data_IF_633271728528
#
_entry.id   IF_633271728528
#
_cell.length_a   1.000
_cell.length_b   1.000
_cell.length_c   1.000
_cell.angle_alpha   90.00
_cell.angle_beta   90.00
_cell.angle_gamma   90.00
#
_symmetry.space_group_name_H-M   'P 1'
#
loop_
_entity.id
_entity.type
_entity.pdbx_description
1 polymer ?
#
# COMPACT_ATOMS: atom_id res chain seq x y z
N UNK A 1 13.85 -1.61 -13.28
CA UNK A 1 14.60 -1.04 -11.98
C UNK A 1 13.72 -0.44 -10.53
N UNK A 2 13.79 -1.00 -9.87
CA UNK A 2 12.68 -0.98 -8.56
C UNK A 2 13.44 0.66 -7.46
N UNK A 3 12.35 1.44 -7.85
CA UNK A 3 12.23 2.69 -7.06
C UNK A 3 11.58 3.08 -5.91
N UNK A 4 11.89 2.36 -4.77
CA UNK A 4 11.36 2.91 -3.23
C UNK A 4 11.37 4.43 -3.10
N UNK A 5 10.27 5.11 -3.15
CA UNK A 5 10.00 6.22 -2.44
C UNK A 5 9.67 6.69 -1.46
N UNK A 6 9.19 5.49 -0.75
CA UNK A 6 8.77 5.75 0.80
C UNK A 6 8.52 4.42 0.91
N UNK A 7 8.85 3.23 2.63
CA UNK A 7 8.27 2.44 2.25
C UNK A 7 8.04 2.39 4.33
N UNK A 8 6.77 3.23 4.58
CA UNK A 8 6.34 3.15 5.64
C UNK A 8 7.24 4.13 6.96
N UNK A 9 8.24 4.56 6.37
CA UNK A 9 9.27 5.59 6.80
C UNK A 9 8.50 6.96 7.60
N UNK A 10 8.89 7.23 9.32
CA UNK A 10 7.88 8.38 9.59
C UNK A 10 8.51 9.94 8.77
N UNK A 11 8.89 9.67 7.89
CA UNK A 11 9.57 11.10 7.09
C UNK A 11 10.68 10.60 5.84
N UNK A 12 10.39 11.25 4.44
CA UNK A 12 11.15 10.92 3.52
C UNK A 12 13.00 11.15 3.59
N UNK A 13 13.77 11.17 4.68
CA UNK A 13 14.80 11.43 5.07
C UNK A 13 15.17 9.58 5.74
N UNK A 14 15.00 8.84 6.08
CA UNK A 14 15.00 7.40 6.66
C UNK A 14 15.44 6.55 5.56
N UNK A 15 16.10 5.83 5.54
CA UNK A 15 16.61 4.68 4.66
C UNK A 15 14.99 3.84 4.14
N UNK A 16 14.62 3.64 2.96
CA UNK A 16 13.37 3.08 2.61
C UNK A 16 13.27 1.49 3.08
N UNK A 17 12.77 1.29 4.69
CA UNK A 17 11.91 0.34 5.07
C UNK A 17 12.24 -1.15 4.54
N UNK A 18 12.59 -2.07 4.45
CA UNK A 18 13.04 -3.08 3.72
C UNK A 18 11.59 -3.62 2.74
N UNK A 19 11.34 -3.81 1.66
CA UNK A 19 9.90 -4.69 1.38
C UNK A 19 9.24 -5.22 2.26
N UNK A 20 10.04 -6.32 2.57
CA UNK A 20 9.71 -6.96 3.97
C UNK A 20 8.71 -6.77 4.90
N UNK A 21 9.02 -5.56 5.44
CA UNK A 21 8.69 -4.68 6.64
C UNK A 21 7.30 -3.95 6.37
N UNK A 22 7.60 -3.76 4.78
CA UNK A 22 5.82 -3.16 3.72
C UNK A 22 5.28 -4.36 3.79
N UNK A 23 5.83 -6.01 4.12
CA UNK A 23 4.66 -6.96 3.66
C UNK A 23 4.50 -7.30 4.44
N UNK A 24 5.04 -7.00 5.94
CA UNK A 24 4.76 -7.40 7.32
C UNK A 24 3.76 -6.35 7.73
N UNK A 25 3.89 -5.47 7.15
CA UNK A 25 2.72 -4.26 7.32
C UNK A 25 1.36 -3.75 7.08
N UNK A 26 1.58 -5.14 5.64
CA UNK A 26 0.64 -5.27 5.13
C UNK A 26 -0.42 -6.53 5.57
N UNK A 27 0.24 -7.31 6.40
CA UNK A 27 -0.40 -8.99 7.05
C UNK A 27 -0.89 -8.06 8.34
N UNK A 28 0.19 -7.06 8.61
CA UNK A 28 -0.49 -6.53 10.83
C UNK A 28 -1.41 -5.92 10.67
N UNK A 29 -1.10 -4.55 9.96
CA UNK A 29 -2.26 -3.44 10.14
C UNK A 29 -3.23 -3.32 9.14
N UNK A 30 -4.28 -2.71 9.35
CA UNK A 30 -5.86 -2.86 8.37
C UNK A 30 -5.12 -1.30 7.80
N UNK A 31 -5.54 -1.85 6.03
CA UNK A 31 -5.01 -0.50 5.05
C UNK A 31 -6.44 0.07 5.28
N UNK A 32 -5.90 1.64 4.98
CA UNK A 32 -6.75 2.92 4.95
C UNK A 32 -8.06 2.82 3.84
N UNK A 33 -9.04 2.38 4.05
CA UNK A 33 -9.69 2.50 2.85
C UNK A 33 -10.17 4.60 2.08
N UNK A 34 -9.64 5.09 2.79
CA UNK A 34 -9.60 6.92 2.41
C UNK A 34 -8.71 6.44 1.44
N UNK A 35 -7.73 5.81 1.17
CA UNK A 35 -6.58 5.90 -0.05
C UNK A 35 -6.95 5.12 -1.31
N UNK A 36 -8.33 4.37 -0.94
CA UNK A 36 -8.89 3.93 -2.55
C UNK A 36 -8.61 5.19 -4.00
N UNK A 37 -8.98 5.91 -3.31
CA UNK A 37 -9.88 7.17 -4.16
C UNK A 37 -8.19 7.58 -4.77
N UNK A 38 -6.69 7.78 -4.21
CA UNK A 38 -5.91 7.93 -5.45
C UNK A 38 -5.30 7.27 -6.20
N UNK A 39 -4.85 5.78 -5.53
CA UNK A 39 -4.43 5.32 -6.19
C UNK A 39 -4.90 4.20 -6.90
N UNK A 40 -6.40 3.75 -8.08
CA UNK A 40 -6.85 2.90 -8.29
C UNK A 40 -7.23 1.48 -7.33
N UNK A 41 -7.33 1.63 -6.19
CA UNK A 41 -7.66 1.15 -4.83
C UNK A 41 -6.08 0.27 -4.30
N UNK A 42 -5.28 1.14 -4.12
CA UNK A 42 -3.69 1.63 -3.74
C UNK A 42 -2.57 0.68 -4.97
N UNK A 43 -2.63 0.38 -5.92
CA UNK A 43 -2.49 -0.22 -7.26
C UNK A 43 -2.60 0.59 -8.36
N UNK A 44 -1.71 1.03 -8.83
CA UNK A 44 -1.69 1.80 -10.18
C UNK A 44 -0.38 1.82 -11.27
N UNK A 45 -0.86 1.70 -12.40
CA UNK A 45 0.00 0.79 -13.30
C UNK A 45 0.17 2.31 -14.21
N UNK A 46 1.87 2.76 -13.82
CA UNK A 46 2.53 3.96 -14.59
C UNK A 46 2.89 3.24 -16.40
N UNK A 47 2.39 3.76 -17.20
CA UNK A 47 1.96 3.47 -18.67
C UNK A 47 3.60 3.70 -18.76
N UNK A 48 3.57 5.22 -18.45
CA UNK A 48 4.95 5.55 -19.35
C UNK A 48 6.34 5.07 -18.92
N UNK A 49 6.17 4.44 -18.03
CA UNK A 49 7.66 3.64 -17.48
C UNK A 49 7.48 1.83 -17.49
N UNK A 50 6.08 1.80 -17.62
CA UNK A 50 5.68 0.04 -17.52
C UNK A 50 5.94 -0.25 -15.79
N UNK A 51 6.37 0.55 -15.00
CA UNK A 51 6.44 0.01 -13.72
C UNK A 51 5.21 -0.11 -13.02
N UNK A 52 4.36 -0.68 -11.33
CA UNK A 52 3.23 -0.41 -10.83
C UNK A 52 3.53 -0.08 -9.93
N UNK A 53 2.70 1.25 -9.35
CA UNK A 53 3.13 1.72 -8.06
C UNK A 53 2.22 1.19 -7.06
N UNK A 54 2.21 1.23 -6.13
CA UNK A 54 1.88 0.99 -4.54
C UNK A 54 1.63 2.10 -3.46
N UNK A 55 0.49 2.72 -3.68
CA UNK A 55 1.02 3.94 -2.46
C UNK A 55 -0.72 3.68 -1.50
N UNK A 56 -0.68 3.89 -0.52
CA UNK A 56 -1.12 3.68 0.76
C UNK A 56 -0.81 4.31 2.16
N UNK A 57 -1.81 4.16 3.01
CA UNK A 57 -1.47 4.31 4.13
C UNK A 57 -2.82 3.41 5.11
N UNK A 58 -2.02 3.35 6.47
CA UNK A 58 -2.91 2.04 7.60
C UNK A 58 -3.63 3.06 7.85
N UNK A 59 -4.59 2.22 8.61
CA UNK A 59 -5.60 3.11 10.03
C UNK A 59 -4.87 2.99 11.23
N UNK A 60 -4.30 2.22 11.64
CA UNK A 60 -3.75 2.66 12.75
C UNK A 60 -2.24 3.01 13.52
N UNK A 61 -2.01 2.99 11.63
CA UNK A 61 -0.62 3.39 12.10
C UNK A 61 -0.74 4.53 11.04
N UNK A 62 0.42 5.45 11.00
CA UNK A 62 -0.50 7.14 10.15
C UNK A 62 1.44 6.78 9.65
N UNK A 63 1.48 5.58 8.39
CA UNK A 63 2.57 5.05 7.71
C UNK A 63 2.37 5.27 6.60
N UNK A 64 2.67 5.96 5.62
CA UNK A 64 2.43 6.50 4.17
C UNK A 64 3.36 5.54 4.15
N UNK A 65 3.23 4.24 2.16
CA UNK A 65 4.15 4.12 1.29
C UNK A 65 3.76 4.05 0.32
N UNK A 66 4.91 4.66 -0.52
CA UNK A 66 5.12 4.79 -2.05
C UNK A 66 5.76 3.91 -2.67
N UNK A 67 5.66 2.61 -3.38
CA UNK A 67 6.76 2.31 -3.98
C UNK A 67 6.21 1.70 -5.49
N UNK A 68 7.20 2.09 -6.62
CA UNK A 68 7.07 1.53 -7.83
C UNK A 68 8.11 0.95 -8.03
N UNK A 69 8.00 -0.23 -8.81
CA UNK A 69 8.61 -1.10 -9.27
C UNK A 69 8.34 -2.17 -10.58
N UNK A 70 8.89 -2.62 -11.88
CA UNK A 70 8.59 -3.48 -12.04
C UNK A 70 8.81 -4.84 -12.32
N UNK A 71 9.40 -5.20 -11.41
CA UNK A 71 9.41 -6.64 -10.59
C UNK A 71 8.24 -6.83 -10.81
N UNK A 72 8.15 -8.20 -11.40
CA UNK A 72 6.65 -8.72 -11.71
C UNK A 72 6.34 -9.88 -10.14
N UNK A 73 7.60 -10.56 -9.76
CA UNK A 73 8.08 -11.21 -8.47
C UNK A 73 7.19 -10.36 -7.25
N UNK A 74 7.92 -9.61 -7.20
CA UNK A 74 7.50 -8.10 -6.44
C UNK A 74 5.95 -7.66 -6.53
N UNK A 75 5.75 -7.46 -7.72
CA UNK A 75 4.18 -6.81 -7.69
C UNK A 75 3.04 -7.75 -7.50
N UNK A 76 3.15 -8.80 -7.97
CA UNK A 76 2.66 -10.18 -7.44
C UNK A 76 2.19 -10.02 -5.89
N UNK A 77 3.80 -10.29 -5.64
CA UNK A 77 3.44 -10.24 -3.62
C UNK A 77 2.88 -9.52 -3.11
N UNK A 78 2.99 -8.07 -3.75
CA UNK A 78 2.52 -7.42 -3.14
C UNK A 78 0.82 -7.11 -3.32
N UNK A 79 1.03 -7.03 -4.82
CA UNK A 79 -0.73 -6.85 -4.91
C UNK A 79 -1.66 -8.47 -4.02
N UNK A 80 -0.78 -9.40 -3.90
CA UNK A 80 -1.73 -10.19 -2.88
C UNK A 80 -2.00 -9.96 -1.92
N UNK A 81 -0.86 -9.34 -0.86
CA UNK A 81 -0.73 -9.11 0.14
C UNK A 81 -2.14 -7.86 0.89
N UNK A 82 -2.06 -6.78 -0.27
CA UNK A 82 -2.80 -5.71 -0.60
C UNK A 82 -4.33 -6.55 -0.50
N UNK A 83 -4.72 -7.54 -1.16
CA UNK A 83 -6.05 -7.91 -1.98
C UNK A 83 -6.31 -8.85 -0.58
N UNK A 84 -5.43 -9.63 -0.12
CA UNK A 84 -5.14 -10.56 0.95
C UNK A 84 -6.19 -9.29 2.66
N UNK A 85 -5.45 -8.33 2.38
CA UNK A 85 -5.78 -7.28 3.69
C UNK A 85 -6.87 -7.01 3.49
N UNK A 86 -7.48 -6.45 1.97
CA UNK A 86 -8.52 -5.63 1.70
C UNK A 86 -9.67 -6.88 2.20
N UNK A 87 -9.66 -7.95 1.86
CA UNK A 87 -10.76 -9.45 2.00
C UNK A 87 -10.66 -10.01 3.80
N UNK A 88 -10.56 -9.13 4.69
CA UNK A 88 -9.95 -9.31 6.03
C UNK A 88 -11.29 -8.72 6.26
N UNK A 89 -12.27 -8.79 7.50
CA UNK A 89 -13.10 -8.44 7.64
C UNK A 89 -12.95 -7.12 8.73
N UNK A 90 -11.54 -6.72 9.15
CA UNK A 90 -11.17 -5.16 9.48
C UNK A 90 -11.34 -4.34 8.18
N UNK A 91 -10.66 -4.75 7.52
CA UNK A 91 -10.89 -4.16 6.61
C UNK A 91 -11.77 -3.68 5.84
N UNK A 92 -13.13 -4.26 5.46
CA UNK A 92 -14.40 -4.28 5.59
C UNK A 92 -15.14 -3.21 6.53
N UNK A 93 -14.88 -3.54 7.45
CA UNK A 93 -15.15 -2.76 8.33
C UNK A 93 -15.09 -1.40 8.17
N UNK A 94 -13.45 -0.93 8.50
CA UNK A 94 -13.11 0.16 8.40
C UNK A 94 -13.23 1.01 6.99
N UNK A 95 -13.54 0.25 5.83
CA UNK A 95 -14.19 0.96 4.32
C UNK A 95 -15.76 1.00 4.83
N UNK A 96 -16.87 0.84 5.43
CA UNK A 96 -17.63 0.88 5.50
C UNK A 96 -17.96 1.80 6.56
N UNK A 97 -16.83 2.02 7.24
CA UNK A 97 -17.39 3.35 8.41
C UNK A 97 -16.59 4.27 8.11
N UNK A 98 -15.75 4.26 6.88
CA UNK A 98 -15.60 5.31 6.08
C UNK A 98 -16.38 6.26 5.28
N UNK A 99 -17.17 4.70 4.40
CA UNK A 99 -18.11 5.13 3.58
C UNK A 99 -19.83 6.27 4.46
N UNK A 100 -19.93 5.78 5.61
CA UNK A 100 -20.77 6.42 6.58
C UNK A 100 -20.68 8.07 6.89
N UNK A 101 -19.72 8.43 6.60
CA UNK A 101 -18.67 9.97 7.18
C UNK A 101 -18.47 10.72 6.15
N UNK A 102 -19.26 10.41 4.89
CA UNK A 102 -18.76 11.11 3.62
C UNK A 102 -20.18 11.31 3.47
#
# INVERSE_FOLDING_TARGET
MTQVTANGAQSYKEQPDSIDKLLEALDTYTLDPRFERYADKFISKDQETGTTRFFGSFVDVQRVFDLRTDERSLVDRLTAAIQKNRSTDFYKQARAANERHH
#
